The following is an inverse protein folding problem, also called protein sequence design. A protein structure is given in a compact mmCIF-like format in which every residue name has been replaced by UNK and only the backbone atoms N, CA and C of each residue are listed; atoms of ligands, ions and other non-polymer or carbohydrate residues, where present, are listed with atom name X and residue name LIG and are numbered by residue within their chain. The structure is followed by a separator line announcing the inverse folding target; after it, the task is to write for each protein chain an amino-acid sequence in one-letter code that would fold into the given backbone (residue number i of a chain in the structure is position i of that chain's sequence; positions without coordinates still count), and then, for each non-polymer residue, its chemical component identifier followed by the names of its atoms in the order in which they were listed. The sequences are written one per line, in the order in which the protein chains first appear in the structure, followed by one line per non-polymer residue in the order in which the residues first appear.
data_IF_894467823453
#
_entry.id   IF_894467823453
#
_cell.length_a   1.000
_cell.length_b   1.000
_cell.length_c   1.000
_cell.angle_alpha   90.00
_cell.angle_beta   90.00
_cell.angle_gamma   90.00
#
_symmetry.space_group_name_H-M   'P 1'
#
loop_
_entity.id
_entity.type
_entity.pdbx_description
1 polymer ?
#
# COMPACT_ATOMS: atom_id res chain seq x y z
N UNK A 1 22.92 16.56 -8.27
CA UNK A 1 22.03 17.35 -7.21
C UNK A 1 22.17 18.66 -8.01
N UNK A 2 23.26 19.63 -8.58
CA UNK A 2 23.11 20.74 -9.34
C UNK A 2 22.27 21.14 -10.45
N UNK A 3 22.08 20.28 -11.47
CA UNK A 3 20.94 20.36 -12.51
C UNK A 3 19.32 20.02 -11.96
N UNK A 4 19.29 19.08 -11.16
CA UNK A 4 17.63 19.11 -10.47
C UNK A 4 17.05 20.83 -10.07
N UNK A 5 18.21 21.13 -9.35
CA UNK A 5 17.45 22.50 -8.44
C UNK A 5 17.92 23.70 -9.47
N UNK A 6 18.65 23.14 -10.59
CA UNK A 6 18.47 24.54 -11.19
C UNK A 6 17.28 24.60 -12.00
N UNK A 7 16.53 23.67 -12.99
CA UNK A 7 15.55 23.37 -13.52
C UNK A 7 14.11 23.80 -12.60
N UNK A 8 14.21 23.04 -11.36
CA UNK A 8 13.27 23.43 -10.57
C UNK A 8 13.01 25.46 -10.32
N UNK A 9 13.84 25.57 -10.14
CA UNK A 9 14.13 27.21 -9.52
C UNK A 9 13.63 27.66 -10.94
N UNK A 10 13.16 27.55 -12.80
CA UNK A 10 13.17 27.38 -13.52
C UNK A 10 11.53 27.85 -14.04
N UNK A 11 11.07 27.00 -13.65
CA UNK A 11 9.78 26.85 -14.07
C UNK A 11 8.35 26.94 -12.82
N UNK A 12 8.28 28.49 -12.96
CA UNK A 12 7.17 29.51 -12.35
C UNK A 12 5.46 29.32 -13.42
N UNK A 13 4.94 28.27 -13.61
CA UNK A 13 3.84 28.43 -13.74
C UNK A 13 3.62 28.35 -15.77
N UNK A 14 4.07 27.24 -16.56
CA UNK A 14 3.80 27.13 -18.10
C UNK A 14 2.65 25.69 -18.39
N UNK A 15 1.52 25.64 -18.30
CA UNK A 15 0.85 24.92 -18.74
C UNK A 15 0.87 25.10 -20.36
N UNK A 16 1.74 24.41 -21.09
CA UNK A 16 2.00 24.66 -22.40
C UNK A 16 2.35 23.17 -22.62
N UNK A 17 2.35 22.68 -23.95
CA UNK A 17 2.33 21.06 -24.46
C UNK A 17 3.81 21.38 -24.49
N UNK A 18 4.26 19.74 -24.06
CA UNK A 18 5.59 19.27 -23.96
C UNK A 18 6.82 19.43 -25.10
N UNK A 19 6.76 20.34 -25.74
CA UNK A 19 8.21 20.26 -26.58
C UNK A 19 9.35 19.66 -26.37
N UNK A 20 9.70 18.68 -27.47
CA UNK A 20 11.05 18.18 -26.97
C UNK A 20 12.26 19.80 -26.77
N UNK A 21 12.93 19.76 -25.46
CA UNK A 21 13.52 20.90 -25.59
C UNK A 21 13.22 21.76 -24.53
N UNK A 22 11.53 21.97 -24.20
CA UNK A 22 10.90 22.53 -23.03
C UNK A 22 12.00 22.40 -21.67
N UNK A 23 11.82 23.59 -20.72
CA UNK A 23 11.93 22.70 -19.60
C UNK A 23 11.25 21.64 -19.22
N UNK A 24 10.13 21.93 -19.63
CA UNK A 24 9.32 20.77 -18.89
C UNK A 24 9.86 19.42 -18.88
N UNK A 25 10.22 19.31 -20.25
CA UNK A 25 10.71 17.80 -21.03
C UNK A 25 12.03 17.53 -20.05
N UNK A 26 12.87 18.47 -20.15
CA UNK A 26 14.41 18.33 -18.83
C UNK A 26 13.91 17.79 -17.70
N UNK A 27 12.84 18.26 -17.10
CA UNK A 27 12.69 17.94 -15.09
C UNK A 27 12.21 16.53 -15.64
N UNK A 28 11.10 16.00 -16.48
CA UNK A 28 10.76 14.64 -16.41
C UNK A 28 11.78 14.05 -16.87
N UNK A 29 12.40 13.89 -18.13
CA UNK A 29 13.66 13.33 -18.34
C UNK A 29 14.16 13.26 -17.28
N UNK A 30 14.58 14.30 -16.53
CA UNK A 30 15.64 13.89 -15.36
C UNK A 30 14.96 12.97 -14.09
N UNK A 31 13.94 13.63 -13.61
CA UNK A 31 13.06 12.50 -13.02
C UNK A 31 12.94 11.20 -12.97
N UNK A 32 12.77 11.02 -14.24
CA UNK A 32 12.80 9.28 -14.82
C UNK A 32 14.07 8.88 -14.51
N UNK A 33 15.30 9.61 -15.12
CA UNK A 33 16.51 9.18 -15.02
C UNK A 33 16.73 8.91 -13.39
N UNK A 34 16.76 9.79 -12.27
CA UNK A 34 17.09 9.88 -11.21
C UNK A 34 16.62 8.34 -10.89
N UNK A 35 14.66 8.43 -11.02
CA UNK A 35 14.16 7.17 -10.97
C UNK A 35 14.93 5.50 -10.92
N UNK A 36 15.34 5.97 -12.34
CA UNK A 36 15.86 4.44 -12.84
C UNK A 36 17.00 4.41 -12.49
N UNK A 37 18.16 5.34 -11.89
CA UNK A 37 19.30 5.20 -11.18
C UNK A 37 19.34 4.76 -9.25
N UNK A 38 17.96 5.33 -9.02
CA UNK A 38 17.35 5.05 -8.00
C UNK A 38 17.10 3.58 -7.86
N UNK A 39 16.09 2.78 -8.95
CA UNK A 39 15.60 1.49 -8.49
C UNK A 39 17.13 0.32 -9.41
N UNK A 40 18.04 1.11 -9.91
CA UNK A 40 18.97 -0.03 -9.76
C UNK A 40 19.80 -0.04 -8.69
N UNK A 41 20.06 1.09 -8.17
CA UNK A 41 20.67 0.83 -6.70
C UNK A 41 20.35 0.15 -5.60
N UNK A 42 18.56 0.41 -5.41
CA UNK A 42 18.12 -0.29 -4.84
C UNK A 42 18.01 -1.92 -4.95
N UNK A 43 17.86 -2.60 -6.13
CA UNK A 43 18.14 -3.78 -7.04
C UNK A 43 19.36 -4.24 -5.87
N UNK A 44 20.17 -3.87 -6.37
CA UNK A 44 21.92 -3.99 -6.27
C UNK A 44 22.02 -4.18 -4.65
N UNK A 45 21.31 -3.07 -3.83
CA UNK A 45 21.11 -3.18 -2.76
C UNK A 45 20.79 -4.09 -1.86
N UNK A 46 19.21 -4.70 -2.51
CA UNK A 46 18.98 -5.60 -2.19
C UNK A 46 19.54 -7.13 -2.32
N UNK A 47 19.84 -7.17 -3.54
CA UNK A 47 20.63 -8.30 -3.80
C UNK A 47 21.90 -8.48 -2.65
N UNK A 48 22.68 -7.73 -2.99
CA UNK A 48 24.13 -7.70 -1.80
C UNK A 48 23.27 -8.39 -0.14
N UNK A 49 22.51 -7.12 0.12
CA UNK A 49 21.82 -7.61 1.29
C UNK A 49 21.28 -8.98 1.67
N UNK A 50 20.71 -9.69 0.70
CA UNK A 50 20.26 -10.97 0.43
C UNK A 50 21.41 -12.26 0.75
N UNK A 51 22.39 -11.83 -0.29
CA UNK A 51 23.52 -12.56 -0.05
C UNK A 51 24.21 -12.61 1.32
N UNK A 52 24.23 -11.08 1.95
CA UNK A 52 24.97 -11.28 3.11
C UNK A 52 24.62 -12.30 4.09
N UNK A 53 22.93 -11.16 4.51
CA UNK A 53 21.88 -11.65 5.64
C UNK A 53 21.09 -12.65 5.11
N UNK A 54 20.67 -13.03 4.22
CA UNK A 54 19.93 -14.01 3.79
C UNK A 54 18.07 -13.34 4.00
N UNK A 55 18.07 -11.35 4.28
CA UNK A 55 17.05 -11.22 4.73
C UNK A 55 16.95 -10.33 3.16
N UNK A 56 15.78 -9.89 3.32
CA UNK A 56 15.34 -8.69 1.92
C UNK A 56 15.13 -7.38 3.10
N UNK A 57 15.78 -6.77 2.92
CA UNK A 57 16.08 -5.69 3.68
C UNK A 57 14.85 -4.62 3.82
N UNK A 58 13.70 -4.35 2.83
CA UNK A 58 12.57 -3.81 3.25
C UNK A 58 11.89 -3.71 4.77
N UNK A 59 12.67 -2.83 5.99
CA UNK A 59 12.39 -2.69 7.04
C UNK A 59 10.95 -3.71 7.52
N UNK A 60 11.25 -4.68 7.70
CA UNK A 60 9.97 -5.35 7.94
C UNK A 60 9.14 -5.15 8.92
N UNK A 61 7.70 -4.27 8.66
CA UNK A 61 6.77 -3.43 9.50
C UNK A 61 6.26 -5.06 10.02
N UNK A 62 6.11 -4.55 10.95
CA UNK A 62 5.31 -5.84 11.69
C UNK A 62 3.57 -5.40 11.96
N UNK A 63 2.95 -6.18 12.15
CA UNK A 63 1.67 -6.55 12.26
C UNK A 63 1.39 -6.71 13.70
N UNK A 64 0.80 -5.33 14.52
CA UNK A 64 0.76 -5.29 15.89
C UNK A 64 -1.23 -4.48 16.02
N UNK A 65 -1.55 -4.57 17.21
CA UNK A 65 -2.45 -4.35 17.51
C UNK A 65 -2.67 -2.71 18.19
N UNK A 66 -3.42 -2.18 17.29
CA UNK A 66 -3.34 -0.52 18.32
C UNK A 66 -3.91 -0.11 19.49
N UNK A 67 -4.64 0.97 19.98
CA UNK A 67 -4.86 1.11 20.92
C UNK A 67 -6.38 0.80 21.11
N UNK A 68 -7.31 0.14 19.89
CA UNK A 68 -8.64 -0.29 20.01
C UNK A 68 -8.72 -1.77 19.82
N UNK A 69 -7.49 -2.60 19.92
CA UNK A 69 -7.07 -3.96 19.35
C UNK A 69 -7.25 -4.79 17.85
N UNK A 70 -7.36 -3.25 16.82
CA UNK A 70 -7.66 -3.48 15.32
C UNK A 70 -6.08 -3.72 15.26
N UNK A 71 -5.54 -4.80 13.96
CA UNK A 71 -4.31 -5.04 13.48
C UNK A 71 -4.03 -3.70 12.87
N UNK A 72 -3.17 -3.72 12.43
CA UNK A 72 -2.22 -2.30 11.89
C UNK A 72 -0.74 -2.23 11.61
N UNK A 73 -0.36 -2.13 10.38
CA UNK A 73 1.34 -2.35 10.20
C UNK A 73 1.29 -1.13 10.55
N UNK A 74 2.63 -2.10 11.25
CA UNK A 74 3.66 -0.49 12.06
C UNK A 74 5.25 -0.63 10.97
N UNK A 75 5.58 -0.20 10.55
CA UNK A 75 7.24 0.08 10.24
C UNK A 75 7.85 0.06 11.85
N UNK A 76 8.84 -0.53 11.59
CA UNK A 76 9.83 -0.48 13.05
C UNK A 76 10.78 1.40 13.13
N UNK A 77 10.54 2.18 13.82
CA UNK A 77 11.23 3.41 14.22
C UNK A 77 12.85 3.15 14.95
N UNK A 78 13.68 3.63 14.92
CA UNK A 78 14.90 3.82 15.62
C UNK A 78 14.55 4.58 17.05
N UNK A 79 14.84 4.26 18.19
CA UNK A 79 14.53 4.95 19.06
C UNK A 79 15.70 4.60 20.34
N UNK A 80 15.86 5.98 20.84
CA UNK A 80 17.01 5.42 22.07
C UNK A 80 16.92 4.35 23.23
N UNK A 81 15.64 4.33 23.58
CA UNK A 81 15.53 3.11 25.01
C UNK A 81 15.08 2.10 24.36
N UNK A 82 15.27 1.15 25.51
CA UNK A 82 14.50 -0.34 24.60
C UNK A 82 13.04 -0.40 24.90
N UNK A 83 12.15 -1.34 24.59
CA UNK A 83 11.36 -1.53 24.29
C UNK A 83 10.15 -1.43 25.55
N UNK A 84 10.68 -2.19 26.43
CA UNK A 84 9.85 -2.36 27.35
C UNK A 84 9.70 -1.26 28.30
N UNK A 85 10.87 -0.16 28.74
CA UNK A 85 11.05 0.98 29.19
C UNK A 85 9.55 2.33 28.42
N UNK A 86 9.80 2.02 27.15
CA UNK A 86 9.21 2.97 26.43
C UNK A 86 7.31 3.10 26.58
N UNK A 87 6.81 4.09 27.16
CA UNK A 87 5.44 4.20 27.84
C UNK A 87 4.44 3.88 26.42
N UNK A 88 5.10 5.05 25.47
CA UNK A 88 4.53 4.79 24.26
C UNK A 88 4.49 3.80 23.25
N UNK A 89 5.94 2.50 23.09
CA UNK A 89 5.34 1.58 22.67
C UNK A 89 4.19 0.39 23.56
N UNK A 90 4.85 0.74 24.65
CA UNK A 90 3.18 -0.03 25.53
C UNK A 90 2.18 -0.01 24.63
N UNK A 91 1.99 1.47 24.89
CA UNK A 91 0.50 2.15 24.20
C UNK A 91 -0.09 1.22 23.08
N UNK A 92 1.06 1.72 21.78
CA UNK A 92 0.76 1.36 20.55
C UNK A 92 0.55 -0.33 20.15
N UNK A 93 1.12 -1.20 21.01
CA UNK A 93 1.45 -2.58 20.98
C UNK A 93 1.00 -3.36 22.06
N UNK A 94 -0.41 -2.85 22.12
CA UNK A 94 -1.63 -4.16 23.12
C UNK A 94 -1.46 -5.36 22.74
N UNK A 95 -1.19 -6.32 23.18
CA UNK A 95 -1.71 -7.64 23.67
C UNK A 95 -3.41 -7.85 23.33
N UNK A 96 -3.96 -8.59 22.85
CA UNK A 96 -4.80 -9.18 22.52
C UNK A 96 -5.82 -9.38 24.04
N UNK A 97 -7.05 -8.39 24.37
CA UNK A 97 -7.57 -8.22 26.05
C UNK A 97 -8.90 -8.61 25.11
N UNK A 98 -10.17 -9.00 26.23
CA UNK A 98 -10.96 -9.73 25.74
C UNK A 98 -12.27 -7.98 25.71
N UNK A 99 -11.86 -7.39 25.78
CA UNK A 99 -12.63 -6.39 25.49
C UNK A 99 -12.28 -6.06 24.14
N UNK A 100 -11.76 -6.09 23.47
CA UNK A 100 -11.41 -5.95 21.61
C UNK A 100 -12.14 -6.61 21.37
N UNK A 101 -12.78 -7.61 21.63
CA UNK A 101 -14.02 -8.42 21.04
C UNK A 101 -15.05 -7.67 20.05
N UNK A 102 -15.21 -6.88 21.04
CA UNK A 102 -16.80 -6.06 20.44
C UNK A 102 -15.94 -5.05 19.35
N UNK A 103 -15.19 -4.27 19.33
CA UNK A 103 -14.94 -4.01 18.11
C UNK A 103 -14.13 -4.09 16.99
N UNK A 104 -13.29 -5.66 17.44
CA UNK A 104 -13.13 -6.73 16.58
C UNK A 104 -14.24 -7.14 15.22
N UNK A 105 -15.34 -7.35 15.78
CA UNK A 105 -16.37 -8.13 15.41
C UNK A 105 -17.00 -7.18 14.48
N UNK A 106 -17.38 -5.59 14.97
CA UNK A 106 -18.07 -4.48 14.75
C UNK A 106 -17.30 -3.83 13.25
N UNK A 107 -15.89 -4.13 13.63
CA UNK A 107 -15.19 -3.72 12.62
C UNK A 107 -15.02 -4.74 11.06
N UNK A 108 -15.15 -6.42 11.51
CA UNK A 108 -15.35 -7.41 10.39
C UNK A 108 -16.55 -6.78 10.33
N UNK A 109 -17.82 -6.73 10.57
CA UNK A 109 -18.80 -6.71 9.79
C UNK A 109 -19.22 -5.48 8.72
N UNK A 110 -18.72 -3.94 9.08
CA UNK A 110 -18.42 -2.98 8.15
C UNK A 110 -17.63 -3.58 6.78
N UNK A 111 -16.34 -4.33 7.42
CA UNK A 111 -15.73 -4.18 5.81
C UNK A 111 -16.55 -5.48 5.54
N UNK A 112 -17.12 -6.41 5.61
CA UNK A 112 -17.55 -7.62 5.21
C UNK A 112 -19.00 -6.70 3.97
N UNK A 113 -19.88 -5.59 4.86
CA UNK A 113 -21.00 -5.02 4.46
C UNK A 113 -20.09 -4.11 3.46
N UNK A 114 -18.74 -3.44 3.12
CA UNK A 114 -18.81 -2.78 2.42
C UNK A 114 -18.06 -3.75 1.05
N UNK A 115 -17.41 -4.59 1.55
CA UNK A 115 -16.87 -6.05 0.23
C UNK A 115 -18.61 -6.49 -0.63
N UNK A 116 -19.45 -6.59 0.09
CA UNK A 116 -20.62 -7.60 -0.68
C UNK A 116 -21.27 -5.92 -1.30
N UNK A 117 -21.30 -5.01 -0.65
CA UNK A 117 -21.60 -3.69 -1.54
C UNK A 117 -20.79 -3.58 -2.91
N UNK A 118 -19.64 -3.83 -2.57
CA UNK A 118 -18.50 -3.61 -3.90
C UNK A 118 -18.79 -4.72 -4.84
N UNK A 119 -19.09 -5.72 -4.49
CA UNK A 119 -19.11 -6.98 -5.59
C UNK A 119 -20.76 -6.70 -6.06
N UNK A 120 -21.71 -6.33 -5.46
CA UNK A 120 -23.11 -5.95 -6.05
C UNK A 120 -23.23 -5.31 -6.57
N UNK A 121 -21.58 -4.15 -6.65
CA UNK A 121 -21.79 -2.79 -7.75
C UNK A 121 -21.06 -3.49 -9.08
N UNK A 122 -20.01 -4.22 -9.35
CA UNK A 122 -19.79 -4.59 -9.52
C UNK A 122 -20.48 -5.69 -11.14
N UNK A 123 -21.21 -6.60 -10.14
CA UNK A 123 -22.27 -7.24 -10.54
C UNK A 123 -23.23 -6.47 -11.53
N UNK A 124 -23.54 -4.96 -11.29
CA UNK A 124 -24.69 -4.20 -11.70
C UNK A 124 -24.03 -3.66 -12.87
N UNK A 125 -22.95 -2.87 -13.06
CA UNK A 125 -22.08 -2.82 -14.03
C UNK A 125 -21.68 -3.76 -14.73
N UNK A 126 -21.56 -4.71 -14.76
CA UNK A 126 -21.29 -5.56 -15.27
C UNK A 126 -22.28 -5.79 -16.39
N UNK A 127 -23.68 -6.17 -15.88
CA UNK A 127 -25.07 -6.43 -16.91
C UNK A 127 -25.43 -4.97 -17.11
N UNK A 128 -25.11 -4.11 -17.06
CA UNK A 128 -24.90 -2.43 -17.95
C UNK A 128 -24.22 -2.57 -19.13
N UNK A 129 -22.99 -3.20 -18.94
CA UNK A 129 -21.95 -3.65 -20.04
C UNK A 129 -22.42 -3.86 -21.19
N UNK A 130 -22.99 -4.99 -20.81
CA UNK A 130 -23.59 -6.15 -21.35
C UNK A 130 -24.57 -5.85 -22.28
N UNK A 131 -25.58 -4.85 -21.50
CA UNK A 131 -26.85 -4.32 -22.35
C UNK A 131 -26.56 -3.21 -23.35
N UNK A 132 -25.54 -2.64 -22.84
CA UNK A 132 -24.74 -1.27 -23.34
C UNK A 132 -24.12 -1.42 -24.81
N UNK A 133 -22.88 -1.91 -24.64
CA UNK A 133 -22.19 -3.16 -26.27
C UNK A 133 -22.31 -4.30 -26.25
N UNK A 134 -22.88 -5.15 -25.67
CA UNK A 134 -23.21 -6.77 -26.19
C UNK A 134 -21.86 -7.39 -25.91
N UNK A 135 -20.94 -7.13 -25.20
CA UNK A 135 -19.86 -7.41 -24.53
C UNK A 135 -20.21 -8.79 -24.28
N UNK A 136 -19.68 -9.63 -24.52
CA UNK A 136 -19.40 -11.18 -24.06
C UNK A 136 -18.06 -11.98 -23.69
N UNK A 137 -17.91 -12.68 -22.58
CA UNK A 137 -16.65 -13.92 -22.37
C UNK A 137 -15.98 -13.03 -21.67
N UNK A 138 -14.54 -13.41 -22.36
CA UNK A 138 -13.09 -13.01 -21.82
C UNK A 138 -13.29 -11.36 -21.34
N UNK A 139 -13.56 -10.56 -22.15
CA UNK A 139 -13.52 -9.12 -21.84
C UNK A 139 -14.12 -8.92 -20.45
N UNK A 140 -15.27 -9.20 -20.48
CA UNK A 140 -16.01 -8.81 -19.02
C UNK A 140 -15.63 -9.15 -17.76
N UNK A 141 -15.01 -10.65 -17.73
CA UNK A 141 -14.33 -11.19 -16.67
C UNK A 141 -12.99 -10.89 -16.27
N UNK A 142 -12.43 -10.29 -16.99
CA UNK A 142 -11.03 -9.66 -17.23
C UNK A 142 -11.26 -8.14 -16.63
N UNK A 143 -12.58 -7.27 -16.98
CA UNK A 143 -12.89 -6.21 -16.56
C UNK A 143 -13.19 -6.64 -14.73
N UNK A 144 -14.63 -7.47 -14.52
CA UNK A 144 -14.43 -7.88 -13.55
C UNK A 144 -13.55 -8.34 -12.15
N UNK A 145 -12.42 -8.96 -12.64
CA UNK A 145 -11.62 -9.38 -12.41
C UNK A 145 -10.56 -8.06 -11.87
N UNK A 146 -10.23 -7.12 -12.79
CA UNK A 146 -9.58 -6.18 -12.37
C UNK A 146 -10.15 -4.85 -11.53
N UNK A 147 -11.50 -5.19 -11.69
CA UNK A 147 -11.82 -3.89 -10.25
C UNK A 147 -12.53 -4.91 -9.19
N UNK A 148 -12.77 -5.70 -9.37
CA UNK A 148 -12.36 -6.50 -7.78
C UNK A 148 -10.68 -6.99 -7.14
N UNK A 149 -9.94 -6.63 -8.29
CA UNK A 149 -8.02 -6.62 -7.42
C UNK A 149 -8.05 -5.87 -7.32
N UNK A 150 -8.59 -3.76 -7.77
CA UNK A 150 -8.35 -2.76 -7.50
C UNK A 150 -9.49 -2.72 -6.22
N UNK A 151 -10.69 -3.46 -6.01
CA UNK A 151 -11.41 -2.92 -5.72
C UNK A 151 -12.32 -3.79 -3.98
N UNK A 152 -11.52 -2.91 -3.08
CA UNK A 152 -11.88 -3.12 -1.89
C UNK A 152 -10.86 -3.93 -0.94
N UNK A 153 -9.81 -3.57 -1.51
CA UNK A 153 -8.75 -4.68 -0.37
C UNK A 153 -8.39 -4.85 0.63
N UNK A 154 -9.48 -3.79 1.31
CA UNK A 154 -9.12 -3.95 2.91
C UNK A 154 -10.03 -4.73 3.88
N UNK A 155 -10.62 -5.52 3.03
CA UNK A 155 -10.87 -6.95 3.84
C UNK A 155 -10.04 -7.74 3.93
N UNK A 156 -9.24 -8.17 2.93
CA UNK A 156 -8.42 -9.26 2.64
C UNK A 156 -6.92 -8.41 3.09
N UNK A 157 -6.93 -7.71 3.22
CA UNK A 157 -5.89 -7.11 4.47
C UNK A 157 -6.03 -7.22 5.69
N UNK A 158 -6.82 -6.90 5.80
CA UNK A 158 -7.72 -6.64 7.24
C UNK A 158 -7.48 -8.44 7.81
N UNK A 159 -7.86 -9.48 6.70
CA UNK A 159 -7.52 -10.99 7.07
C UNK A 159 -6.25 -11.42 6.99
N UNK A 160 -5.57 -11.08 6.11
CA UNK A 160 -3.89 -11.05 6.41
C UNK A 160 -3.59 -10.52 7.48
N UNK A 161 -3.54 -9.32 8.29
CA UNK A 161 -2.79 -9.36 9.11
C UNK A 161 -3.02 -9.49 10.39
N UNK A 162 -4.74 -10.35 10.53
CA UNK A 162 -5.05 -11.12 11.57
C UNK A 162 -4.50 -12.32 11.48
N UNK A 163 -4.23 -13.03 10.28
CA UNK A 163 -3.45 -14.32 10.27
C UNK A 163 -1.79 -13.89 10.81
N UNK A 164 -1.38 -13.10 10.73
CA UNK A 164 -0.23 -12.74 10.61
C UNK A 164 -0.26 -12.92 11.95
N UNK A 165 -1.13 -11.58 12.94
CA UNK A 165 -0.84 -11.56 13.92
C UNK A 165 -1.50 -13.08 15.15
N UNK A 166 -1.88 -13.77 14.71
CA UNK A 166 -2.47 -15.22 15.32
C UNK A 166 -1.18 -16.01 15.35
N UNK A 167 0.04 -15.65 14.33
CA UNK A 167 0.95 -16.62 14.11
C UNK A 167 2.05 -16.84 15.03
N UNK A 168 2.18 -15.24 15.26
CA UNK A 168 2.98 -14.92 16.48
C UNK A 168 2.58 -15.19 17.73
N UNK A 169 1.17 -15.82 17.79
CA UNK A 169 0.79 -16.18 19.06
C UNK A 169 0.94 -17.41 19.80
N UNK A 170 1.64 -17.69 18.48
CA UNK A 170 1.76 -19.53 18.89
C UNK A 170 3.45 -19.78 18.93
#
# INVERSE_FOLDING_TARGET
MAEWSKWKTFTPGLQGSVVRGSPEHNVLMVEESMENVMSVVRERNEAYKVLEHGESLAHPGRVVRNDVGLPDYKNPSQHYKPRESSTHYKRLHLNYNRWMDKHLVRYEEVLRRGYKQHVLLVEVEKQRLESLYGLEGEDLEGYVRDRMEHGCNKLQQYLNMTAELNNYAK
#
